data_IF_949947408302
#
_entry.id   IF_949947408302
#
_cell.length_a   1.000
_cell.length_b   1.000
_cell.length_c   1.000
_cell.angle_alpha   90.00
_cell.angle_beta   90.00
_cell.angle_gamma   90.00
#
_symmetry.space_group_name_H-M   'P 1'
#
loop_
_entity.id
_entity.type
_entity.pdbx_description
1 polymer ?
#
# COMPACT_ATOMS: atom_id res chain seq x y z
N UNK A 1 -17.63 8.58 -9.39
CA UNK A 1 -17.06 7.63 -8.55
C UNK A 1 -17.85 6.14 -8.32
N UNK A 2 -16.51 5.28 -8.29
CA UNK A 2 -16.50 4.01 -8.10
C UNK A 2 -15.47 3.34 -7.35
N UNK A 3 -15.76 2.45 -6.76
CA UNK A 3 -14.80 1.65 -5.50
C UNK A 3 -14.58 0.16 -6.26
N UNK A 4 -13.31 -0.53 -6.00
CA UNK A 4 -12.61 -1.22 -6.64
C UNK A 4 -11.92 -2.17 -5.79
N UNK A 5 -12.04 -3.24 -5.13
CA UNK A 5 -11.18 -3.95 -4.18
C UNK A 5 -10.31 -4.98 -4.99
N UNK A 6 -9.25 -5.32 -4.54
CA UNK A 6 -8.48 -6.51 -5.31
C UNK A 6 -7.27 -7.26 -3.51
N UNK A 7 -7.92 -8.81 -3.90
CA UNK A 7 -7.65 -9.79 -3.01
C UNK A 7 -6.55 -10.52 -2.74
N UNK A 8 -6.25 -10.81 -1.79
CA UNK A 8 -4.98 -11.55 -1.79
C UNK A 8 -3.77 -10.65 -1.81
N UNK A 9 -3.53 -9.86 -1.20
CA UNK A 9 -2.68 -8.65 -1.52
C UNK A 9 -1.49 -8.63 0.00
N UNK A 10 -0.12 -9.11 -0.19
CA UNK A 10 0.48 -9.26 0.59
C UNK A 10 1.19 -7.73 0.75
N UNK A 11 1.26 -7.52 2.26
CA UNK A 11 2.70 -6.09 2.21
C UNK A 11 3.65 -6.62 3.19
N UNK A 12 4.70 -5.91 2.71
CA UNK A 12 6.32 -5.74 3.32
C UNK A 12 6.46 -4.55 3.94
N UNK A 13 6.87 -3.96 4.82
CA UNK A 13 7.63 -3.04 5.31
C UNK A 13 9.19 -3.43 5.79
N UNK A 14 9.57 -2.42 5.10
CA UNK A 14 11.06 -2.40 4.96
C UNK A 14 12.24 -1.44 5.28
N UNK A 15 12.39 -1.49 6.27
CA UNK A 15 13.25 -0.56 7.43
C UNK A 15 14.57 -0.64 6.92
N UNK A 16 15.14 0.87 6.43
CA UNK A 16 16.76 0.90 6.15
C UNK A 16 17.75 1.22 7.72
N UNK A 17 18.21 0.09 7.38
CA UNK A 17 18.85 0.03 9.15
C UNK A 17 20.34 1.31 8.85
N UNK A 18 20.40 2.04 7.75
CA UNK A 18 21.67 2.99 7.46
C UNK A 18 20.42 4.08 7.55
N UNK A 19 20.20 5.10 8.48
CA UNK A 19 19.54 6.20 8.60
C UNK A 19 19.85 7.58 7.90
N UNK A 20 21.45 7.45 7.43
CA UNK A 20 22.25 8.32 6.69
C UNK A 20 22.75 7.64 5.27
N UNK A 21 22.47 8.58 4.43
CA UNK A 21 22.59 8.71 3.16
C UNK A 21 22.07 7.57 2.13
N UNK A 22 20.40 7.12 2.52
CA UNK A 22 19.55 6.42 2.07
C UNK A 22 19.54 6.89 0.48
N UNK A 23 19.89 7.43 0.02
CA UNK A 23 19.68 7.67 -1.74
C UNK A 23 19.80 6.39 -2.65
N UNK A 24 20.02 5.47 -2.18
CA UNK A 24 20.83 4.26 -2.67
C UNK A 24 19.87 3.27 -2.12
N UNK A 25 18.66 3.50 -1.07
CA UNK A 25 18.23 2.62 -0.31
C UNK A 25 17.09 2.20 -1.63
N UNK A 26 16.38 2.84 -1.96
CA UNK A 26 14.56 2.98 -2.89
C UNK A 26 15.33 1.82 -3.99
N UNK A 27 16.64 2.04 -4.60
CA UNK A 27 17.42 1.69 -5.57
C UNK A 27 17.21 -0.05 -5.22
N UNK A 28 18.16 -0.26 -4.50
CA UNK A 28 18.29 -1.66 -4.00
C UNK A 28 17.20 -2.12 -3.46
N UNK A 29 15.82 -1.67 -3.07
CA UNK A 29 14.63 -2.74 -2.42
C UNK A 29 14.33 -2.94 -4.06
N UNK A 30 14.16 -1.82 -5.27
CA UNK A 30 13.16 -2.23 -6.34
C UNK A 30 14.35 -3.00 -7.09
N UNK A 31 15.68 -3.26 -7.25
CA UNK A 31 16.42 -4.06 -7.89
C UNK A 31 15.82 -5.35 -7.54
N UNK A 32 15.69 -5.82 -5.82
CA UNK A 32 15.39 -7.31 -5.70
C UNK A 32 13.75 -7.53 -6.55
N UNK A 33 12.99 -6.40 -6.30
CA UNK A 33 11.91 -6.89 -6.75
C UNK A 33 11.69 -7.34 -8.37
N UNK A 34 12.93 -6.47 -9.26
CA UNK A 34 12.94 -6.59 -10.71
C UNK A 34 13.40 -7.73 -10.72
N UNK A 35 14.48 -8.08 -10.10
CA UNK A 35 15.55 -9.47 -10.10
C UNK A 35 14.03 -10.99 -10.50
N UNK A 36 13.41 -10.60 -9.10
CA UNK A 36 12.61 -11.76 -9.60
C UNK A 36 10.81 -11.00 -10.11
N UNK A 37 11.09 -10.20 -10.66
CA UNK A 37 9.73 -10.25 -11.34
C UNK A 37 8.61 -10.44 -10.91
N UNK A 38 8.57 -9.39 -9.65
CA UNK A 38 7.46 -9.41 -9.11
C UNK A 38 7.31 -7.87 -8.96
N UNK A 39 5.74 -8.04 -9.60
CA UNK A 39 5.25 -6.36 -9.14
C UNK A 39 4.68 -6.09 -8.49
N UNK A 40 5.13 -4.53 -7.98
CA UNK A 40 4.68 -3.91 -6.91
C UNK A 40 3.53 -2.64 -7.38
N UNK A 41 2.63 -3.21 -6.29
CA UNK A 41 1.06 -2.57 -6.82
C UNK A 41 1.34 -1.11 -5.85
N UNK A 42 1.44 -1.23 -4.85
CA UNK A 42 1.35 0.21 -3.78
C UNK A 42 2.77 0.41 -2.72
N UNK A 43 2.91 1.77 -3.02
CA UNK A 43 4.35 2.03 -2.15
C UNK A 43 4.14 3.11 -1.21
N UNK A 44 4.63 3.11 -0.22
CA UNK A 44 4.50 4.58 0.86
C UNK A 44 5.93 4.28 1.41
N UNK A 45 6.44 5.45 1.26
CA UNK A 45 7.49 5.80 1.76
C UNK A 45 7.81 6.92 2.87
N UNK A 46 8.46 6.51 3.76
CA UNK A 46 9.15 7.78 4.98
C UNK A 46 10.74 7.73 4.75
N UNK A 47 11.16 8.76 5.59
CA UNK A 47 12.93 8.80 5.25
C UNK A 47 13.85 7.78 5.48
N UNK A 48 13.34 6.62 6.00
CA UNK A 48 14.03 5.69 6.85
C UNK A 48 13.14 3.92 6.48
N UNK A 49 12.13 4.09 5.52
CA UNK A 49 11.43 2.87 5.41
C UNK A 49 10.68 2.97 4.20
N UNK A 50 10.31 1.69 3.43
CA UNK A 50 9.14 2.06 2.76
C UNK A 50 8.55 0.39 2.70
N UNK A 51 7.11 0.53 2.62
CA UNK A 51 6.19 0.02 2.83
C UNK A 51 5.27 -0.76 0.96
N UNK A 52 5.95 -1.63 0.95
CA UNK A 52 5.01 -2.09 -0.56
C UNK A 52 3.96 -3.31 -0.49
N UNK A 53 3.46 -3.36 -1.69
CA UNK A 53 2.33 -4.43 -1.57
C UNK A 53 2.89 -5.24 -3.23
N UNK A 54 2.56 -6.74 -2.77
CA UNK A 54 2.52 -7.63 -3.92
C UNK A 54 1.07 -8.55 -3.92
N UNK A 55 1.11 -9.12 -5.16
CA UNK A 55 -0.25 -9.86 -5.26
C UNK A 55 0.51 -11.16 -5.64
N UNK A 56 1.64 -11.40 -6.19
CA UNK A 56 2.55 -12.82 -6.05
C UNK A 56 3.22 -13.04 -5.59
N UNK A 57 3.12 -14.22 -4.85
CA UNK A 57 4.18 -15.07 -3.68
C UNK A 57 4.88 -16.12 -3.85
N UNK A 58 5.27 -16.25 -5.62
CA UNK A 58 5.87 -16.97 -5.99
C UNK A 58 7.72 -16.93 -5.45
N UNK A 59 8.31 -16.29 -5.05
CA UNK A 59 9.24 -15.41 -4.93
C UNK A 59 9.24 -15.03 -3.53
N UNK A 60 8.75 -15.09 -2.97
CA UNK A 60 8.46 -14.20 -1.76
C UNK A 60 9.61 -14.60 -0.76
N UNK A 61 9.50 -15.70 -0.28
CA UNK A 61 11.31 -16.26 0.35
C UNK A 61 12.73 -15.75 0.06
N UNK A 62 12.46 -15.48 -1.57
CA UNK A 62 14.03 -15.54 -2.02
C UNK A 62 14.21 -13.68 -1.81
N UNK A 63 13.13 -13.13 -1.91
CA UNK A 63 13.32 -11.23 -2.20
C UNK A 63 13.24 -11.20 -0.34
N UNK A 64 12.56 -11.50 0.50
CA UNK A 64 12.79 -11.76 1.89
C UNK A 64 14.42 -11.56 2.23
N UNK A 65 14.80 -13.16 1.55
CA UNK A 65 15.76 -12.95 2.09
C UNK A 65 17.15 -12.01 1.87
N UNK A 66 17.07 -11.51 0.44
CA UNK A 66 17.87 -10.75 0.09
C UNK A 66 17.60 -9.73 0.36
N UNK A 67 16.31 -9.28 0.74
CA UNK A 67 16.38 -7.68 1.91
C UNK A 67 16.79 -7.80 2.70
N UNK A 68 16.91 -8.92 3.71
CA UNK A 68 17.21 -9.08 4.70
C UNK A 68 18.92 -8.45 4.73
N UNK A 69 19.72 -8.74 3.75
CA UNK A 69 21.61 -8.57 3.70
C UNK A 69 21.59 -7.20 4.05
N UNK A 70 20.48 -6.25 3.36
CA UNK A 70 20.55 -4.66 3.66
C UNK A 70 19.52 -3.68 4.45
N UNK A 71 18.66 -4.58 4.91
CA UNK A 71 17.46 -4.15 5.66
C UNK A 71 16.85 -4.68 6.47
N UNK A 72 16.58 -4.39 7.68
CA UNK A 72 15.95 -4.75 8.96
C UNK A 72 14.10 -5.43 8.04
N UNK A 73 13.17 -6.26 8.30
CA UNK A 73 12.22 -6.46 8.05
C UNK A 73 11.35 -7.47 8.90
N UNK A 74 9.90 -6.69 9.12
CA UNK A 74 8.93 -7.40 9.61
C UNK A 74 8.34 -8.43 9.09
N UNK A 75 7.47 -9.71 9.86
CA UNK A 75 7.18 -10.56 8.92
C UNK A 75 5.99 -9.81 7.85
N UNK A 76 5.90 -10.33 6.77
CA UNK A 76 4.69 -10.20 5.59
C UNK A 76 3.43 -10.27 5.77
N UNK A 77 2.87 -9.20 5.71
CA UNK A 77 1.41 -9.08 6.53
C UNK A 77 0.60 -9.65 4.74
N UNK A 78 0.08 -11.01 5.02
CA UNK A 78 -0.45 -11.71 4.23
C UNK A 78 -2.05 -11.42 4.69
N UNK A 79 -3.18 -11.77 3.68
CA UNK A 79 -4.41 -11.77 3.47
C UNK A 79 -5.06 -10.59 3.53
N UNK A 80 -4.28 -9.27 2.87
CA UNK A 80 -4.29 -8.04 2.48
C UNK A 80 -5.59 -7.79 1.49
N UNK A 81 -6.51 -6.64 1.44
CA UNK A 81 -6.67 -6.05 0.70
C UNK A 81 -6.80 -4.87 0.13
N UNK A 82 -6.62 -4.64 -0.77
CA UNK A 82 -6.46 -3.12 -1.97
C UNK A 82 -7.99 -2.45 -2.34
N UNK A 83 -7.87 -1.39 -1.68
CA UNK A 83 -9.48 -0.77 -1.74
C UNK A 83 -9.24 0.72 -2.37
N UNK A 84 -9.82 0.73 -4.13
CA UNK A 84 -9.26 1.74 -4.70
C UNK A 84 -10.48 2.29 -5.26
N UNK A 85 -10.51 3.81 -4.54
CA UNK A 85 -11.25 5.06 -4.81
C UNK A 85 -11.46 5.42 -6.06
N UNK A 86 -12.07 5.47 -6.96
CA UNK A 86 -11.95 6.04 -8.24
C UNK A 86 -12.83 7.05 -8.62
N UNK A 87 -12.17 8.40 -9.02
CA UNK A 87 -13.34 9.71 -9.64
C UNK A 87 -12.19 10.76 -9.83
N UNK A 88 -12.61 12.01 -9.92
CA UNK A 88 -12.28 13.17 -10.53
C UNK A 88 -11.90 14.29 -9.10
N UNK A 89 -10.74 13.32 -8.38
CA UNK A 89 -10.77 13.88 -7.22
C UNK A 89 -9.84 15.42 -7.22
N UNK A 90 -9.04 15.81 -7.83
CA UNK A 90 -8.49 17.65 -8.03
C UNK A 90 -10.05 17.98 -8.66
N UNK A 91 -10.99 17.98 -9.46
CA UNK A 91 -12.31 18.76 -9.50
C UNK A 91 -12.83 19.06 -8.51
N UNK A 92 -12.56 18.32 -7.74
CA UNK A 92 -13.46 18.38 -6.30
C UNK A 92 -12.73 19.15 -5.32
N UNK A 93 -12.99 20.91 -4.95
CA UNK A 93 -12.35 21.54 -4.06
C UNK A 93 -12.16 21.14 -2.97
N UNK A 94 -13.34 20.81 -2.36
CA UNK A 94 -13.50 20.27 -0.86
C UNK A 94 -13.11 19.15 0.18
N UNK A 95 -11.73 18.94 -0.05
CA UNK A 95 -10.96 18.12 0.47
C UNK A 95 -11.65 16.55 0.33
N UNK A 96 -11.55 15.75 -0.89
CA UNK A 96 -12.19 14.42 -0.92
C UNK A 96 -11.67 13.10 0.17
N UNK A 97 -10.46 13.38 0.54
CA UNK A 97 -9.28 12.80 0.85
C UNK A 97 -10.22 12.97 2.53
N UNK A 98 -10.18 13.92 3.25
CA UNK A 98 -11.11 13.85 4.34
C UNK A 98 -12.51 13.16 4.07
N UNK A 99 -13.10 13.02 3.38
CA UNK A 99 -14.48 12.74 2.78
C UNK A 99 -14.03 11.16 3.16
N UNK A 100 -13.66 10.52 2.45
CA UNK A 100 -13.01 9.24 2.23
C UNK A 100 -12.55 8.75 3.69
N UNK A 101 -11.22 9.15 4.44
CA UNK A 101 -10.85 9.03 5.81
C UNK A 101 -11.81 9.27 6.77
N UNK A 102 -13.09 10.21 6.72
CA UNK A 102 -14.12 10.20 7.51
C UNK A 102 -15.35 8.99 7.39
N UNK A 103 -14.91 8.26 6.07
CA UNK A 103 -16.60 7.53 6.25
C UNK A 103 -15.89 6.21 6.72
N UNK A 104 -14.44 5.80 6.64
CA UNK A 104 -13.67 4.46 7.17
C UNK A 104 -13.27 4.98 8.79
N UNK A 105 -13.51 5.56 9.05
CA UNK A 105 -12.50 5.91 10.64
C UNK A 105 -12.71 5.50 11.39
N UNK A 106 -13.81 4.16 11.35
CA UNK A 106 -13.69 3.06 12.54
C UNK A 106 -12.50 1.78 11.79
N UNK A 107 -12.06 2.03 10.39
CA UNK A 107 -11.73 0.81 10.10
C UNK A 107 -9.86 1.05 10.16
N UNK A 108 -9.17 -0.28 10.65
CA UNK A 108 -7.53 0.02 10.61
C UNK A 108 -7.33 0.16 9.19
N UNK A 109 -6.28 0.70 9.15
CA UNK A 109 -5.69 0.91 7.76
C UNK A 109 -4.73 0.69 7.50
N UNK A 110 -3.90 -0.04 7.13
CA UNK A 110 -2.68 -0.44 6.98
C UNK A 110 -1.32 0.38 6.39
N UNK A 111 -2.04 0.61 5.44
CA UNK A 111 -1.24 2.07 4.03
C UNK A 111 -2.54 2.90 3.05
N UNK A 112 -2.09 4.05 3.16
CA UNK A 112 -2.96 5.08 1.97
C UNK A 112 -1.88 5.39 1.15
N UNK A 113 -2.40 5.46 -0.66
CA UNK A 113 -2.27 6.00 -1.46
C UNK A 113 -2.95 7.42 -2.17
N UNK A 114 -1.90 8.31 -2.20
CA UNK A 114 -3.34 9.75 -2.86
C UNK A 114 -2.09 10.35 -2.86
N UNK A 115 -2.45 10.70 -4.30
CA UNK A 115 -1.46 11.82 -5.13
C UNK A 115 -0.62 11.49 -6.32
N UNK A 116 -0.61 10.24 -6.08
CA UNK A 116 0.10 10.09 -7.50
C UNK A 116 -0.55 9.83 -9.01
N UNK A 117 -2.16 10.09 -8.92
CA UNK A 117 -3.02 10.08 -9.76
C UNK A 117 -4.14 11.35 -8.97
N UNK A 118 -4.54 11.84 -9.93
CA UNK A 118 -5.98 13.01 -9.49
C UNK A 118 -7.32 11.53 -9.66
N UNK A 119 -7.18 10.62 -10.06
CA UNK A 119 -8.30 9.96 -10.21
C UNK A 119 -8.33 8.81 -9.18
N UNK A 120 -7.16 8.37 -8.00
CA UNK A 120 -7.72 7.86 -7.49
C UNK A 120 -7.22 7.83 -5.75
N UNK A 121 -7.94 7.09 -4.74
CA UNK A 121 -7.32 6.43 -3.80
C UNK A 121 -6.85 5.92 -3.47
N UNK A 122 -6.34 5.05 -2.75
CA UNK A 122 -5.76 3.43 -2.71
C UNK A 122 -5.78 3.32 -1.17
N UNK A 123 -6.28 2.45 -0.55
CA UNK A 123 -6.12 2.10 0.89
C UNK A 123 -6.16 0.21 0.68
N UNK A 124 -4.90 -0.19 1.99
CA UNK A 124 -4.52 -1.03 1.94
C UNK A 124 -4.95 -1.51 3.75
N UNK A 125 -5.94 -2.71 3.37
CA UNK A 125 -6.78 -3.29 4.69
C UNK A 125 -6.40 -4.73 4.98
N UNK A 126 -7.01 -5.17 5.93
CA UNK A 126 -6.84 -7.09 6.67
C UNK A 126 -8.14 -7.07 5.43
N UNK A 127 -7.78 -8.49 5.36
CA UNK A 127 -9.16 -9.22 4.87
C UNK A 127 -10.28 -9.10 5.55
N UNK A 128 -10.15 -9.75 6.93
CA UNK A 128 -11.57 -9.50 7.97
C UNK A 128 -12.14 -8.02 7.89
N UNK A 129 -11.30 -6.46 7.27
CA UNK A 129 -12.30 -5.64 7.65
C UNK A 129 -12.97 -5.41 5.88
N UNK A 130 -13.12 -5.60 5.27
CA UNK A 130 -13.01 -5.86 3.51
C UNK A 130 -14.47 -5.21 3.21
N UNK A 131 -15.22 -5.81 3.97
CA UNK A 131 -16.94 -6.00 4.16
C UNK A 131 -17.32 -4.49 4.46
N UNK A 132 -16.84 -4.78 5.65
CA UNK A 132 -17.01 -3.17 6.84
C UNK A 132 -16.44 -1.97 5.95
N UNK A 133 -15.12 -1.98 5.16
CA UNK A 133 -14.48 -0.77 5.04
C UNK A 133 -15.51 -0.62 3.46
N UNK A 134 -15.94 -1.46 2.38
CA UNK A 134 -16.73 -1.08 1.28
C UNK A 134 -18.03 -1.01 1.58
N UNK A 135 -18.40 -0.85 2.54
CA UNK A 135 -19.57 -0.69 2.95
C UNK A 135 -19.92 0.80 3.58
N UNK A 136 -18.65 0.81 4.55
CA UNK A 136 -18.84 2.15 5.04
C UNK A 136 -18.43 3.48 3.73
N UNK A 137 -17.64 3.25 2.87
CA UNK A 137 -17.09 3.89 1.78
C UNK A 137 -18.47 4.04 1.19
N UNK A 138 -19.41 3.00 0.79
CA UNK A 138 -20.40 3.25 0.29
C UNK A 138 -21.53 4.07 0.73
N UNK A 139 -21.93 4.16 1.91
CA UNK A 139 -22.07 4.73 2.62
C UNK A 139 -21.87 6.23 2.50
N UNK A 140 -20.46 6.50 3.16
CA UNK A 140 -19.78 7.79 2.92
C UNK A 140 -20.14 8.43 1.83
N UNK A 141 -19.74 7.93 0.42
CA UNK A 141 -19.42 8.33 -0.96
C UNK A 141 -20.36 8.39 -1.62
N UNK A 142 -21.85 8.03 -1.14
CA UNK A 142 -22.80 7.81 -2.34
C UNK A 142 -23.31 7.87 -1.65
#
# INVERSE_FOLDING_TARGET
>A
KAIAAKDNITAIYIHSTRMLNAYGFLKRVFEVFEKYKTPVDMITTSEVSVSVTIDQTTHLDAIMSELREFAELEDPDMNQVIICIVGNFWADKEGIAIKVLEAIKKIPIRMISYGASEHNISLLVDASHKNDALNALNEGLF
#
